data_IF_864435817799
#
_entry.id   IF_864435817799
#
_cell.length_a   1.000
_cell.length_b   1.000
_cell.length_c   1.000
_cell.angle_alpha   90.00
_cell.angle_beta   90.00
_cell.angle_gamma   90.00
#
_symmetry.space_group_name_H-M   'P 1'
#
loop_
_entity.id
_entity.type
_entity.pdbx_description
1 polymer ?
#
# COMPACT_ATOMS: atom_id res chain seq x y z
N UNK A 1 -1.20 7.27 -7.36
CA UNK A 1 -1.29 9.31 -6.78
C UNK A 1 -2.24 10.15 -7.22
N UNK A 2 -3.02 10.73 -6.02
CA UNK A 2 -4.08 11.47 -6.40
C UNK A 2 -3.69 12.73 -5.61
N UNK A 3 -3.89 13.64 -6.00
CA UNK A 3 -3.87 14.96 -5.53
C UNK A 3 -5.25 15.50 -5.31
N UNK A 4 -4.86 15.85 -4.36
CA UNK A 4 -6.80 16.31 -3.43
C UNK A 4 -6.87 17.25 -4.22
N UNK A 5 -8.09 17.68 -4.79
CA UNK A 5 -8.79 18.90 -5.50
C UNK A 5 -8.50 19.20 -6.55
N UNK A 6 -8.52 20.93 -6.98
CA UNK A 6 -7.83 21.33 -8.08
C UNK A 6 -6.33 21.06 -8.16
N UNK A 7 -5.79 20.62 -7.58
CA UNK A 7 -3.98 20.94 -7.23
C UNK A 7 -3.52 20.37 -8.36
N UNK A 8 -2.66 21.27 -9.42
CA UNK A 8 -1.91 20.89 -10.86
C UNK A 8 -0.91 19.69 -10.23
N UNK A 9 -0.93 18.67 -11.05
CA UNK A 9 -0.10 17.39 -11.15
C UNK A 9 1.40 18.38 -11.67
N UNK A 10 2.57 18.23 -10.78
CA UNK A 10 3.90 18.83 -11.13
C UNK A 10 4.94 17.42 -11.43
N UNK A 11 4.57 15.93 -11.15
CA UNK A 11 5.12 14.95 -12.12
C UNK A 11 4.89 14.74 -13.25
N UNK A 12 5.64 13.75 -13.84
CA UNK A 12 5.66 13.01 -15.04
C UNK A 12 4.00 12.85 -15.48
N UNK A 13 3.70 12.51 -16.65
CA UNK A 13 2.13 12.51 -16.93
C UNK A 13 2.36 10.85 -17.76
N UNK A 14 3.54 10.44 -18.23
CA UNK A 14 3.26 8.95 -18.89
C UNK A 14 3.40 8.14 -17.84
N UNK A 15 2.88 7.10 -18.36
CA UNK A 15 2.52 5.98 -17.50
C UNK A 15 3.43 5.12 -17.07
N UNK A 16 4.62 5.24 -17.86
CA UNK A 16 5.64 4.74 -17.57
C UNK A 16 6.85 5.50 -17.03
N UNK A 17 6.94 6.47 -16.54
CA UNK A 17 7.16 7.76 -15.52
C UNK A 17 7.11 7.35 -14.11
N UNK A 18 8.82 6.65 -13.53
CA UNK A 18 8.61 6.21 -12.07
C UNK A 18 9.37 7.58 -11.77
N UNK A 19 8.62 8.41 -10.96
CA UNK A 19 8.85 9.86 -9.94
C UNK A 19 10.38 9.17 -8.89
N UNK A 20 11.16 9.81 -8.64
CA UNK A 20 12.46 9.69 -7.56
C UNK A 20 11.23 10.18 -6.39
N UNK A 21 12.52 9.71 -5.01
CA UNK A 21 12.14 10.02 -3.98
C UNK A 21 12.12 11.62 -4.08
N UNK A 22 12.83 11.94 -4.24
CA UNK A 22 12.97 14.05 -4.29
C UNK A 22 11.35 14.61 -4.65
N UNK A 23 11.47 14.21 -6.20
CA UNK A 23 9.82 14.79 -6.96
C UNK A 23 8.87 14.32 -6.10
N UNK A 24 8.60 13.19 -5.66
CA UNK A 24 7.58 12.81 -4.98
C UNK A 24 7.61 13.69 -3.66
N UNK A 25 8.36 13.91 -3.16
CA UNK A 25 8.26 15.17 -1.54
C UNK A 25 8.24 16.86 -2.10
N UNK A 26 9.13 16.82 -3.01
CA UNK A 26 8.43 18.44 -3.47
C UNK A 26 7.11 18.14 -4.16
N UNK A 27 6.76 17.27 -5.03
CA UNK A 27 4.96 17.50 -4.94
C UNK A 27 4.16 18.04 -3.76
N UNK A 28 4.54 17.03 -2.56
CA UNK A 28 3.53 17.05 -1.26
C UNK A 28 3.64 18.35 -1.16
N UNK A 29 5.18 19.19 -0.99
CA UNK A 29 5.21 20.36 0.14
C UNK A 29 4.67 21.11 -1.23
N UNK A 30 4.80 20.94 -3.03
CA UNK A 30 3.79 22.37 -3.54
C UNK A 30 2.30 21.89 -3.03
N UNK A 31 1.47 20.44 -2.97
CA UNK A 31 0.36 20.27 -2.34
C UNK A 31 0.29 20.62 -1.23
N UNK A 32 0.94 20.79 -0.05
CA UNK A 32 0.91 21.74 1.08
C UNK A 32 0.77 23.05 0.94
N UNK A 33 1.62 24.36 0.11
CA UNK A 33 1.12 24.70 0.08
C UNK A 33 0.46 25.57 -1.05
N UNK A 34 -0.19 25.06 -1.76
CA UNK A 34 -1.42 25.36 -2.41
C UNK A 34 -2.54 25.21 -1.30
N UNK A 35 -2.73 24.22 -0.51
CA UNK A 35 -3.16 24.06 0.65
C UNK A 35 -3.62 25.01 1.68
N UNK A 36 -2.10 25.59 2.12
CA UNK A 36 -2.27 27.02 3.15
C UNK A 36 -2.30 28.28 2.62
N UNK A 37 -2.99 28.31 1.19
CA UNK A 37 -3.29 29.35 0.33
C UNK A 37 -5.25 29.14 0.48
N UNK A 38 -5.56 28.70 1.09
CA UNK A 38 -6.83 28.13 1.00
C UNK A 38 -7.46 28.13 2.21
N UNK A 39 -6.51 27.37 3.13
CA UNK A 39 -6.90 27.54 4.89
C UNK A 39 -5.85 27.76 5.43
N UNK A 40 -6.34 28.28 6.79
CA UNK A 40 -5.11 28.27 7.81
C UNK A 40 -4.53 26.71 8.12
N UNK A 41 -3.10 26.75 8.43
CA UNK A 41 -2.93 25.36 8.38
C UNK A 41 -1.34 25.69 9.54
N UNK A 42 -1.83 25.19 10.85
CA UNK A 42 -0.50 25.27 12.02
C UNK A 42 -0.14 23.94 11.94
N UNK A 43 1.42 24.49 11.61
CA UNK A 43 2.07 22.67 11.70
C UNK A 43 3.48 23.15 12.48
N UNK A 44 3.27 21.50 13.38
CA UNK A 44 4.09 21.28 14.58
C UNK A 44 4.88 20.54 14.16
N UNK A 45 6.17 20.43 13.78
CA UNK A 45 6.90 19.50 13.26
C UNK A 45 7.90 19.12 14.92
N UNK A 46 8.15 17.74 15.10
CA UNK A 46 9.05 17.75 15.90
C UNK A 46 7.94 17.14 17.25
N UNK A 47 6.90 17.19 17.34
CA UNK A 47 6.19 17.10 18.17
C UNK A 47 5.31 15.54 17.70
N UNK A 48 5.49 14.81 18.85
CA UNK A 48 4.48 13.33 18.82
C UNK A 48 3.11 13.17 19.79
N UNK A 49 2.33 12.78 19.21
CA UNK A 49 1.05 12.39 19.44
C UNK A 49 1.27 11.18 20.46
N UNK A 50 0.86 11.77 21.75
CA UNK A 50 0.88 10.19 22.71
C UNK A 50 -0.15 10.01 23.67
N UNK A 51 -1.37 10.66 23.29
CA UNK A 51 -2.71 10.66 23.69
C UNK A 51 -3.57 11.28 23.19
N UNK A 52 -5.28 10.84 23.19
CA UNK A 52 -6.58 11.62 22.81
C UNK A 52 -7.39 11.08 23.82
N UNK A 53 -8.31 12.15 24.03
CA UNK A 53 -9.65 11.92 24.58
C UNK A 53 -10.58 12.91 23.95
N UNK A 54 -11.86 11.90 23.96
CA UNK A 54 -13.17 12.67 23.07
C UNK A 54 -14.26 13.00 24.29
N UNK A 55 -14.44 13.86 24.79
CA UNK A 55 -15.08 14.31 25.35
C UNK A 55 -16.15 16.31 24.94
N UNK A 56 -17.11 16.01 25.18
CA UNK A 56 -18.20 16.91 24.57
C UNK A 56 -18.04 17.61 23.36
N UNK A 57 -17.89 16.78 22.60
CA UNK A 57 -17.79 17.15 20.98
C UNK A 57 -15.82 17.67 20.38
N UNK A 58 -15.69 17.93 21.40
CA UNK A 58 -13.88 17.83 21.32
C UNK A 58 -13.14 17.17 20.80
N UNK A 59 -11.88 16.59 20.83
CA UNK A 59 -11.02 15.75 20.89
C UNK A 59 -9.87 16.66 21.16
N UNK A 60 -9.42 16.41 22.46
CA UNK A 60 -8.38 16.73 23.46
C UNK A 60 -6.87 15.99 22.60
N UNK A 61 -5.71 16.48 22.54
CA UNK A 61 -4.71 15.80 21.74
C UNK A 61 -3.58 16.23 22.79
N UNK A 62 -2.56 15.40 23.85
CA UNK A 62 -1.42 15.42 24.03
C UNK A 62 -0.58 15.24 23.84
N UNK A 63 0.68 16.25 22.94
CA UNK A 63 1.89 15.89 22.46
C UNK A 63 2.81 16.16 23.24
N UNK A 64 3.88 15.76 22.61
CA UNK A 64 4.97 16.05 23.81
C UNK A 64 5.90 16.10 22.41
N UNK A 65 6.88 17.21 22.73
CA UNK A 65 8.04 17.49 22.23
C UNK A 65 9.58 16.80 21.67
N UNK A 66 10.60 16.57 21.39
CA UNK A 66 11.85 15.74 20.99
C UNK A 66 12.45 16.60 22.57
N UNK A 67 12.39 17.30 23.12
CA UNK A 67 12.77 18.01 24.77
C UNK A 67 12.16 18.02 25.57
N UNK A 68 10.93 16.86 25.47
CA UNK A 68 10.12 16.60 26.04
C UNK A 68 9.02 18.09 27.33
N UNK A 69 8.98 18.87 26.05
CA UNK A 69 7.71 19.79 26.26
C UNK A 69 6.26 19.26 25.92
N UNK A 70 5.44 19.55 27.23
CA UNK A 70 4.19 19.03 27.13
C UNK A 70 3.10 19.78 26.48
N UNK A 71 2.27 19.77 25.23
CA UNK A 71 1.38 20.66 24.36
C UNK A 71 -0.36 20.15 24.41
N UNK A 72 -1.02 20.43 24.63
CA UNK A 72 -2.24 20.46 24.42
C UNK A 72 -2.99 21.02 23.40
N UNK A 73 -3.70 20.17 22.78
CA UNK A 73 -4.62 20.79 21.39
C UNK A 73 -5.78 20.32 21.70
N UNK A 74 -6.80 21.08 21.41
CA UNK A 74 -8.08 20.62 21.24
C UNK A 74 -8.25 21.27 19.69
N UNK A 75 -9.34 20.26 19.36
CA UNK A 75 -9.93 20.01 17.93
C UNK A 75 -11.13 19.05 17.98
N UNK A 76 -12.26 19.64 17.07
CA UNK A 76 -13.39 19.01 16.37
C UNK A 76 -13.40 17.94 15.89
N UNK A 77 -11.71 17.88 15.03
CA UNK A 77 -12.05 16.54 14.32
C UNK A 77 -10.50 15.34 14.21
N UNK A 78 -10.22 14.84 14.68
CA UNK A 78 -8.53 14.54 14.24
C UNK A 78 -8.48 12.93 13.46
N UNK A 79 -7.36 13.28 12.44
CA UNK A 79 -7.45 11.85 11.53
C UNK A 79 -5.43 11.74 11.94
N UNK A 80 -5.58 10.51 12.30
CA UNK A 80 -4.43 9.97 12.35
C UNK A 80 -3.78 8.91 11.45
N UNK A 81 -2.84 10.14 10.58
CA UNK A 81 -2.42 9.40 9.45
C UNK A 81 -0.83 9.09 9.99
N UNK A 82 -0.85 8.16 10.68
CA UNK A 82 0.86 7.96 10.55
C UNK A 82 1.46 6.62 9.55
N UNK A 83 0.36 6.03 8.39
CA UNK A 83 1.33 5.68 8.18
C UNK A 83 0.74 4.04 8.70
N UNK A 84 1.28 3.13 7.55
CA UNK A 84 1.57 1.51 8.16
C UNK A 84 2.92 1.37 9.13
N UNK A 85 3.56 2.65 9.61
CA UNK A 85 4.65 1.93 10.77
C UNK A 85 5.78 1.22 10.10
N UNK A 86 5.83 1.37 8.45
CA UNK A 86 6.57 0.75 7.80
C UNK A 86 8.30 1.15 8.82
N UNK A 87 8.99 0.44 8.96
CA UNK A 87 10.25 0.63 9.89
C UNK A 87 11.16 0.54 8.21
N UNK A 88 12.38 0.82 8.42
CA UNK A 88 13.77 0.57 7.87
C UNK A 88 13.77 -0.86 7.54
N UNK A 89 14.01 -1.31 6.40
CA UNK A 89 14.78 -2.72 6.61
C UNK A 89 16.01 -2.93 6.81
N UNK A 90 16.60 -3.30 7.82
CA UNK A 90 17.92 -3.52 7.61
C UNK A 90 19.13 -4.27 7.21
N UNK A 91 20.40 -4.32 6.67
CA UNK A 91 20.71 -4.93 6.11
C UNK A 91 21.04 -6.50 7.27
N UNK A 92 21.11 -7.50 6.16
CA UNK A 92 20.84 -9.36 6.16
C UNK A 92 22.20 -9.05 7.75
N UNK A 93 22.25 -9.58 9.23
CA UNK A 93 22.89 -9.80 9.51
C UNK A 93 24.16 -11.51 9.15
N UNK A 94 25.06 -11.39 8.73
CA UNK A 94 25.51 -12.47 8.29
C UNK A 94 27.36 -12.35 8.78
N UNK A 95 27.53 -13.68 8.83
CA UNK A 95 28.64 -13.99 10.07
C UNK A 95 30.06 -14.05 9.16
N UNK A 96 29.55 -14.04 7.35
CA UNK A 96 30.56 -13.54 6.78
C UNK A 96 31.46 -12.12 7.00
N UNK A 97 32.82 -11.79 7.12
CA UNK A 97 33.41 -10.44 7.26
C UNK A 97 33.69 -10.22 5.74
N UNK A 98 33.29 -10.87 4.78
CA UNK A 98 34.14 -10.75 3.36
C UNK A 98 32.89 -10.39 2.36
N UNK A 99 31.75 -10.09 2.63
CA UNK A 99 30.95 -9.64 1.88
C UNK A 99 30.22 -7.69 2.76
N UNK A 100 30.04 -7.03 1.54
CA UNK A 100 28.86 -6.26 1.83
C UNK A 100 27.29 -6.30 2.34
N UNK A 101 26.74 -6.23 3.29
CA UNK A 101 25.46 -6.50 3.63
C UNK A 101 24.90 -5.37 3.82
N UNK A 102 23.98 -4.70 2.95
CA UNK A 102 23.72 -3.33 2.90
C UNK A 102 21.71 -3.85 2.48
N UNK A 103 21.14 -2.85 2.72
CA UNK A 103 19.68 -2.45 2.63
C UNK A 103 18.95 -1.23 1.30
N UNK A 104 18.25 -0.89 0.72
CA UNK A 104 17.93 0.02 -0.26
C UNK A 104 17.92 1.17 0.87
N UNK A 105 16.87 0.88 2.02
CA UNK A 105 16.79 2.44 3.05
C UNK A 105 18.09 2.95 3.33
N UNK A 106 18.92 2.33 3.69
CA UNK A 106 20.88 2.74 3.94
C UNK A 106 21.66 2.76 2.84
N UNK A 107 21.48 2.52 1.87
CA UNK A 107 22.37 2.38 0.63
C UNK A 107 21.63 2.71 -0.52
N UNK A 108 22.33 3.87 -1.13
CA UNK A 108 22.15 4.26 -2.26
C UNK A 108 22.64 3.70 -3.42
N UNK A 109 21.59 2.30 -4.25
CA UNK A 109 22.25 1.83 -5.05
C UNK A 109 22.51 2.24 -6.30
N UNK A 110 22.66 3.89 -6.60
CA UNK A 110 22.94 4.50 -7.75
C UNK A 110 24.38 5.11 -6.89
N UNK A 111 24.66 5.43 -5.57
CA UNK A 111 25.84 5.76 -4.93
C UNK A 111 27.17 5.60 -5.27
N UNK A 112 28.10 6.76 -4.83
CA UNK A 112 29.60 6.04 -5.19
C UNK A 112 30.18 5.06 -4.57
N UNK A 113 29.71 4.29 -3.65
CA UNK A 113 30.09 3.16 -3.08
C UNK A 113 29.72 2.14 -3.69
N UNK A 114 28.70 2.00 -4.29
CA UNK A 114 28.03 0.94 -5.12
C UNK A 114 28.83 1.03 -6.75
N UNK A 115 29.04 2.18 -7.22
CA UNK A 115 29.78 2.41 -8.04
C UNK A 115 31.34 2.44 -8.33
N UNK A 116 31.83 2.76 -7.19
CA UNK A 116 33.53 1.84 -7.20
C UNK A 116 33.49 0.67 -7.14
N UNK A 117 32.24 -0.15 -7.11
CA UNK A 117 32.47 -1.44 -6.80
C UNK A 117 32.24 -2.43 -8.05
N UNK A 118 32.83 -2.78 -8.74
CA UNK A 118 32.81 -4.09 -9.22
C UNK A 118 32.58 -5.63 -9.41
N UNK A 119 32.16 -5.99 -8.17
CA UNK A 119 31.93 -6.72 -7.11
C UNK A 119 30.59 -7.74 -7.69
N UNK A 120 30.14 -8.75 -7.46
CA UNK A 120 28.87 -8.88 -7.62
C UNK A 120 27.81 -8.76 -6.74
N UNK A 121 26.64 -8.66 -7.30
CA UNK A 121 25.25 -8.34 -6.23
C UNK A 121 24.35 -9.13 -6.19
N UNK A 122 24.08 -9.41 -5.17
CA UNK A 122 22.88 -10.31 -4.85
C UNK A 122 21.88 -9.93 -4.29
N UNK A 123 20.85 -9.51 -4.72
CA UNK A 123 19.62 -9.09 -4.55
C UNK A 123 18.49 -10.26 -3.60
N UNK A 124 18.57 -10.23 -2.42
CA UNK A 124 17.42 -11.10 -1.44
C UNK A 124 16.33 -10.55 -1.39
N UNK A 125 15.09 -11.03 -2.01
CA UNK A 125 13.67 -11.21 -2.10
C UNK A 125 13.73 -11.09 -3.18
N UNK A 126 12.46 -11.62 -3.56
CA UNK A 126 11.56 -11.33 -5.04
C UNK A 126 10.28 -11.17 -4.99
N UNK A 127 10.16 -9.69 -4.35
CA UNK A 127 9.08 -8.57 -4.02
C UNK A 127 9.39 -7.82 -4.55
N UNK A 128 8.35 -6.74 -4.98
CA UNK A 128 8.74 -4.81 -5.44
C UNK A 128 10.08 -4.87 -5.43
N UNK A 129 10.25 -4.43 -4.16
CA UNK A 129 11.58 -3.85 -3.74
C UNK A 129 12.21 -4.42 -4.62
N UNK A 130 13.02 -5.97 -4.77
CA UNK A 130 13.95 -6.56 -5.14
C UNK A 130 14.14 -6.69 -6.87
N UNK A 131 12.61 -6.51 -7.05
CA UNK A 131 12.50 -6.23 -8.67
C UNK A 131 13.02 -4.72 -9.23
N UNK A 132 12.63 -3.73 -8.46
CA UNK A 132 13.39 -2.61 -8.59
C UNK A 132 14.60 -2.26 -8.54
N UNK A 133 15.20 -2.68 -7.31
CA UNK A 133 16.53 -2.98 -6.84
C UNK A 133 17.48 -3.40 -7.99
N UNK A 134 17.10 -4.51 -8.49
CA UNK A 134 17.69 -5.37 -9.40
C UNK A 134 17.36 -4.11 -11.01
N UNK A 135 16.28 -4.03 -11.46
CA UNK A 135 16.34 -3.05 -12.42
C UNK A 135 17.12 -1.98 -12.11
N UNK A 136 17.37 -1.62 -11.50
CA UNK A 136 18.31 -0.27 -11.03
C UNK A 136 19.64 -0.82 -11.59
N UNK A 137 20.27 -1.22 -10.53
CA UNK A 137 21.82 -1.97 -10.48
C UNK A 137 21.78 -2.41 -12.04
N UNK A 138 20.69 -3.37 -12.77
CA UNK A 138 20.88 -3.81 -14.27
C UNK A 138 21.34 -2.61 -15.29
N UNK A 139 20.68 -1.25 -15.24
CA UNK A 139 20.17 0.02 -15.83
C UNK A 139 21.50 0.66 -15.55
N UNK A 140 21.66 0.88 -14.48
CA UNK A 140 23.07 1.90 -14.16
C UNK A 140 24.10 0.87 -14.32
N UNK A 141 24.45 -0.10 -14.16
CA UNK A 141 25.81 -0.53 -14.30
C UNK A 141 26.02 -1.79 -14.85
N UNK A 142 25.85 -1.45 -16.88
CA UNK A 142 25.51 -2.69 -17.49
C UNK A 142 26.90 -3.49 -17.31
N UNK A 143 26.60 -4.65 -17.53
CA UNK A 143 27.75 -5.96 -17.67
C UNK A 143 28.03 -6.19 -16.40
N UNK A 144 27.14 -5.17 -14.96
CA UNK A 144 27.65 -6.22 -13.72
C UNK A 144 26.79 -7.00 -13.22
N UNK A 145 28.13 -8.04 -12.83
CA UNK A 145 27.12 -9.35 -12.26
C UNK A 145 26.18 -9.15 -11.31
N UNK A 146 24.80 -9.10 -11.58
CA UNK A 146 23.77 -9.41 -10.77
C UNK A 146 23.00 -10.60 -10.43
N UNK A 147 22.94 -11.10 -9.50
CA UNK A 147 22.12 -11.95 -8.80
C UNK A 147 20.74 -12.13 -8.00
N UNK A 148 19.86 -13.05 -8.22
CA UNK A 148 18.61 -12.81 -7.44
C UNK A 148 18.16 -13.76 -6.66
N UNK A 149 18.12 -13.77 -5.25
CA UNK A 149 17.55 -15.16 -4.43
C UNK A 149 16.02 -14.44 -4.14
N UNK A 150 15.07 -15.25 -4.71
CA UNK A 150 13.53 -14.96 -5.43
C UNK A 150 13.02 -15.77 -3.98
N UNK A 151 13.02 -16.61 -3.06
CA UNK A 151 12.67 -17.32 -1.79
C UNK A 151 12.08 -17.92 -2.74
N UNK A 152 10.05 -18.23 -2.42
CA UNK A 152 9.17 -18.96 -3.58
C UNK A 152 9.01 -18.74 -4.67
N UNK A 153 9.25 -17.04 -5.25
CA UNK A 153 9.07 -16.61 -5.97
C UNK A 153 7.99 -15.52 -5.64
N UNK A 154 7.79 -14.31 -7.09
CA UNK A 154 5.98 -13.67 -6.70
C UNK A 154 6.05 -13.34 -8.00
N UNK A 155 4.39 -13.53 -8.51
CA UNK A 155 3.81 -13.09 -9.69
C UNK A 155 3.32 -11.49 -9.32
N UNK A 156 3.22 -10.48 -10.13
CA UNK A 156 2.82 -9.00 -10.00
C UNK A 156 1.38 -8.69 -11.02
N UNK A 157 0.84 -7.92 -11.01
CA UNK A 157 -0.17 -7.49 -11.35
C UNK A 157 0.78 -6.70 -13.05
N UNK A 158 0.32 -6.92 -14.37
CA UNK A 158 0.71 -6.41 -14.90
C UNK A 158 0.27 -4.94 -15.36
N UNK A 159 1.42 -4.35 -15.38
CA UNK A 159 0.83 -2.58 -15.72
C UNK A 159 0.75 -2.22 -16.98
N UNK A 160 0.91 -3.20 -18.14
CA UNK A 160 0.50 -2.76 -19.16
C UNK A 160 -0.55 -3.22 -19.38
N UNK A 161 -1.62 -4.52 -18.85
CA UNK A 161 -2.88 -4.79 -19.07
C UNK A 161 -3.70 -4.14 -18.16
N UNK A 162 -3.17 -3.22 -17.16
CA UNK A 162 -4.43 -2.03 -16.13
C UNK A 162 -4.25 -1.23 -16.90
N UNK A 163 -3.16 -0.64 -17.28
CA UNK A 163 -2.77 0.92 -17.62
C UNK A 163 -2.18 0.99 -18.90
N UNK A 164 -2.82 0.61 -20.38
CA UNK A 164 -2.25 0.63 -21.48
C UNK A 164 -2.04 1.90 -21.74
N UNK A 165 -0.64 2.18 -22.43
CA UNK A 165 -0.64 3.15 -22.87
C UNK A 165 -1.16 3.57 -24.39
N UNK A 166 -1.08 4.56 -24.90
CA UNK A 166 -1.28 5.38 -26.44
C UNK A 166 -2.98 4.96 -26.73
N UNK A 167 -2.91 4.61 -28.03
CA UNK A 167 -4.53 4.41 -28.46
C UNK A 167 -5.60 3.27 -27.54
N UNK A 168 -4.29 1.94 -27.40
CA UNK A 168 -4.90 0.94 -26.46
C UNK A 168 -5.52 0.68 -25.53
N UNK A 169 -5.70 2.71 -24.51
CA UNK A 169 -6.49 3.05 -23.44
C UNK A 169 -7.78 2.94 -24.32
N UNK A 170 -8.33 2.90 -25.36
CA UNK A 170 -9.48 3.37 -25.40
C UNK A 170 -10.13 1.56 -25.87
N UNK A 171 -9.37 0.83 -26.55
CA UNK A 171 -10.37 -0.05 -26.51
C UNK A 171 -9.30 -2.01 -25.61
N UNK A 172 -7.86 -1.26 -25.39
CA UNK A 172 -7.27 -2.54 -25.07
C UNK A 172 -7.44 -2.76 -23.37
N UNK A 173 -6.64 -3.37 -22.47
CA UNK A 173 -6.58 -3.25 -20.96
C UNK A 173 -7.76 -3.84 -20.74
N UNK A 174 -7.48 -3.67 -18.66
CA UNK A 174 -8.50 -4.06 -18.09
C UNK A 174 -9.17 -3.58 -17.03
N UNK A 175 -10.09 -3.35 -16.49
CA UNK A 175 -10.60 -2.12 -15.79
C UNK A 175 -10.10 -2.83 -14.29
N UNK A 176 -9.33 -1.88 -13.31
CA UNK A 176 -8.85 -2.43 -11.98
C UNK A 176 -10.14 -2.84 -10.82
N UNK A 177 -11.51 -1.94 -11.68
CA UNK A 177 -12.41 -2.34 -10.81
C UNK A 177 -13.03 -3.87 -11.41
N UNK A 178 -13.51 -3.84 -12.22
CA UNK A 178 -13.41 -4.94 -13.01
C UNK A 178 -12.42 -6.46 -12.51
N UNK A 179 -11.32 -6.58 -12.43
CA UNK A 179 -10.58 -7.58 -11.56
C UNK A 179 -10.96 -7.64 -10.49
N UNK A 180 -11.21 -6.44 -9.19
CA UNK A 180 -11.71 -6.90 -8.19
C UNK A 180 -13.01 -7.51 -7.99
N UNK A 181 -13.94 -7.38 -8.55
CA UNK A 181 -15.44 -7.63 -8.78
C UNK A 181 -15.15 -9.06 -8.91
N UNK A 182 -14.47 -9.45 -10.04
CA UNK A 182 -14.30 -10.74 -10.58
C UNK A 182 -13.53 -11.54 -9.30
N UNK A 183 -12.41 -10.69 -8.76
CA UNK A 183 -12.04 -11.75 -7.59
C UNK A 183 -12.81 -11.68 -6.54
N UNK A 184 -13.80 -11.15 -5.94
CA UNK A 184 -14.50 -10.91 -4.93
C UNK A 184 -15.65 -12.18 -5.52
N UNK A 185 -15.90 -12.34 -6.65
CA UNK A 185 -17.17 -13.53 -6.90
C UNK A 185 -15.91 -14.90 -6.67
N UNK A 186 -14.97 -14.69 -7.11
CA UNK A 186 -13.83 -16.13 -6.98
C UNK A 186 -13.07 -16.71 -5.76
N UNK A 187 -13.35 -15.42 -4.56
CA UNK A 187 -12.58 -15.72 -3.69
C UNK A 187 -13.81 -16.30 -2.64
N UNK A 188 -13.73 -17.96 -2.13
CA UNK A 188 -14.64 -17.61 -0.85
C UNK A 188 -14.12 -17.97 0.23
N UNK A 189 -12.77 -17.68 0.36
CA UNK A 189 -12.02 -17.63 1.63
C UNK A 189 -11.37 -18.73 2.37
N UNK A 190 -11.30 -19.56 0.93
CA UNK A 190 -10.50 -21.08 1.30
C UNK A 190 -9.61 -20.81 0.30
N UNK A 191 -9.81 -21.07 -0.96
CA UNK A 191 -9.76 -20.91 -2.32
C UNK A 191 -8.24 -20.28 -3.00
N UNK A 192 -7.66 -19.40 -2.03
CA UNK A 192 -6.53 -18.62 -2.26
C UNK A 192 -5.90 -19.15 -3.33
N UNK A 193 -5.16 -20.92 -3.47
CA UNK A 193 -4.39 -21.05 -4.43
C UNK A 193 -4.89 -21.25 -6.36
N UNK A 194 -6.12 -21.38 -5.92
CA UNK A 194 -7.05 -21.63 -7.43
C UNK A 194 -7.15 -20.32 -7.80
N UNK A 195 -7.35 -19.35 -6.74
CA UNK A 195 -7.87 -17.61 -6.93
C UNK A 195 -6.10 -17.11 -7.61
N UNK A 196 -5.39 -17.70 -6.72
CA UNK A 196 -3.79 -16.96 -7.16
C UNK A 196 -3.63 -17.27 -8.62
N UNK A 197 -3.88 -18.85 -8.95
CA UNK A 197 -3.51 -19.12 -10.31
C UNK A 197 -4.39 -18.36 -11.54
N UNK A 198 -5.55 -18.30 -10.96
CA UNK A 198 -6.44 -17.25 -11.80
C UNK A 198 -5.85 -16.38 -12.48
N UNK A 199 -5.85 -15.16 -11.15
CA UNK A 199 -4.95 -13.87 -11.16
C UNK A 199 -4.14 -14.20 -11.69
N UNK A 200 -3.06 -14.55 -11.51
CA UNK A 200 -1.53 -14.56 -11.90
C UNK A 200 -1.65 -15.02 -13.86
N UNK A 201 -2.16 -16.32 -14.00
CA UNK A 201 -2.45 -16.95 -15.57
C UNK A 201 -3.40 -15.62 -16.35
N UNK A 202 -4.22 -14.91 -15.76
CA UNK A 202 -5.10 -13.87 -16.82
C UNK A 202 -4.60 -12.27 -16.41
N UNK A 203 -4.03 -12.16 -15.62
CA UNK A 203 -3.49 -10.48 -15.50
C UNK A 203 -1.62 -10.54 -14.95
N UNK A 204 -1.03 -11.37 -14.27
CA UNK A 204 0.12 -11.50 -13.82
C UNK A 204 1.20 -11.61 -15.20
N UNK A 205 2.15 -11.27 -14.56
CA UNK A 205 3.53 -11.37 -15.37
C UNK A 205 4.42 -11.06 -13.96
N UNK A 206 5.22 -12.36 -14.13
CA UNK A 206 6.55 -13.04 -13.37
C UNK A 206 7.93 -13.35 -14.19
N UNK A 207 8.90 -13.44 -12.99
CA UNK A 207 10.39 -13.76 -13.45
C UNK A 207 10.41 -14.90 -13.07
N UNK A 208 10.49 -15.85 -11.84
CA UNK A 208 10.60 -16.41 -11.72
C UNK A 208 10.00 -18.12 -12.23
N UNK A 209 10.70 -19.25 -12.02
CA UNK A 209 9.87 -20.47 -12.44
C UNK A 209 8.56 -21.22 -11.87
N UNK A 210 8.49 -20.34 -10.18
CA UNK A 210 7.64 -20.69 -9.44
C UNK A 210 7.02 -19.09 -8.97
N UNK A 211 5.82 -18.79 -8.27
CA UNK A 211 5.31 -18.24 -8.06
C UNK A 211 4.41 -18.31 -6.85
N UNK A 212 4.97 -18.18 -5.75
CA UNK A 212 4.19 -18.49 -4.51
C UNK A 212 4.04 -17.74 -3.76
N UNK A 213 4.12 -16.60 -4.36
CA UNK A 213 3.53 -15.11 -3.86
C UNK A 213 2.78 -14.30 -4.89
N UNK A 214 2.05 -13.32 -4.09
CA UNK A 214 1.25 -12.35 -4.91
C UNK A 214 1.23 -11.16 -3.27
N UNK A 215 1.59 -9.60 -3.58
CA UNK A 215 1.40 -8.65 -2.70
C UNK A 215 1.21 -7.54 -3.32
N UNK A 216 0.28 -7.59 -4.17
CA UNK A 216 -0.47 -6.18 -4.74
C UNK A 216 0.55 -5.81 -5.89
N UNK A 217 1.65 -6.00 -6.09
CA UNK A 217 2.54 -5.33 -6.64
C UNK A 217 2.40 -4.57 -8.35
N UNK A 218 2.52 -4.37 -8.80
CA UNK A 218 2.68 -4.09 -10.25
C UNK A 218 3.89 -4.16 -11.12
N UNK A 219 4.21 -4.75 -12.19
CA UNK A 219 5.19 -4.66 -12.98
C UNK A 219 4.97 -4.56 -14.64
N UNK A 220 5.79 -3.73 -15.06
CA UNK A 220 5.97 -4.06 -16.81
C UNK A 220 6.36 -4.56 -17.24
N UNK A 221 5.96 -5.04 -18.57
CA UNK A 221 6.40 -6.25 -19.55
C UNK A 221 7.89 -5.55 -19.76
N UNK A 222 7.88 -4.85 -19.95
CA UNK A 222 9.10 -4.23 -20.20
C UNK A 222 10.65 -4.23 -18.96
N UNK A 223 10.04 -3.74 -18.24
CA UNK A 223 10.71 -4.01 -16.45
C UNK A 223 11.19 -5.18 -16.27
N UNK A 224 9.98 -6.41 -16.65
CA UNK A 224 10.01 -7.62 -16.66
C UNK A 224 11.67 -8.22 -17.43
N UNK A 225 11.55 -8.09 -18.53
CA UNK A 225 12.43 -8.54 -19.98
C UNK A 225 13.70 -8.22 -19.40
N UNK A 226 14.04 -6.34 -18.70
CA UNK A 226 14.99 -5.63 -18.59
C UNK A 226 15.53 -6.73 -17.70
N UNK A 227 15.12 -7.07 -16.56
CA UNK A 227 15.43 -7.77 -15.11
C UNK A 227 15.57 -9.05 -15.81
N UNK A 228 14.94 -9.42 -16.44
CA UNK A 228 14.94 -11.04 -16.92
C UNK A 228 16.69 -11.19 -17.63
N UNK A 229 16.79 -10.58 -18.40
CA UNK A 229 17.84 -10.36 -19.48
C UNK A 229 19.29 -9.72 -18.69
N UNK A 230 19.17 -9.05 -17.48
CA UNK A 230 20.56 -8.20 -17.05
C UNK A 230 20.54 -9.49 -15.90
N UNK A 231 19.68 -10.24 -15.67
CA UNK A 231 20.06 -11.15 -14.37
C UNK A 231 21.24 -12.21 -14.81
N UNK A 232 22.35 -12.66 -13.95
CA UNK A 232 23.36 -13.59 -14.27
C UNK A 232 23.08 -14.87 -13.85
N UNK A 233 22.22 -14.92 -12.13
CA UNK A 233 21.92 -16.06 -11.94
C UNK A 233 20.37 -15.65 -11.19
N UNK A 234 18.96 -16.83 -10.81
CA UNK A 234 18.12 -16.36 -9.97
C UNK A 234 18.04 -17.89 -9.36
N UNK A 235 18.11 -17.52 -7.68
CA UNK A 235 17.93 -18.82 -6.73
C UNK A 235 16.26 -18.91 -6.61
N UNK A 236 16.07 -20.19 -6.29
CA UNK A 236 14.33 -20.19 -5.75
C UNK A 236 14.66 -20.57 -4.37
N UNK A 237 15.55 -20.09 -3.48
CA UNK A 237 15.29 -20.40 -1.76
C UNK A 237 15.27 -19.19 -1.29
N UNK A 238 15.91 -18.69 0.25
CA UNK A 238 15.45 -18.18 1.23
C UNK A 238 17.17 -18.08 1.81
N UNK A 239 17.92 -17.00 1.94
CA UNK A 239 19.40 -16.86 2.22
C UNK A 239 19.03 -17.19 3.89
N UNK A 240 19.90 -17.80 4.44
CA UNK A 240 20.26 -18.01 5.94
C UNK A 240 20.93 -17.12 6.82
N UNK A 241 22.70 -17.37 5.97
CA UNK A 241 23.42 -16.75 6.24
C UNK A 241 24.50 -16.44 4.94
N UNK A 242 25.71 -15.83 5.22
CA UNK A 242 27.01 -15.97 4.68
C UNK A 242 27.62 -16.54 5.53
N UNK A 243 28.72 -17.17 5.13
CA UNK A 243 29.83 -17.96 5.97
C UNK A 243 31.07 -18.15 5.36
N UNK A 244 32.17 -17.63 6.09
CA UNK A 244 33.40 -17.57 5.70
C UNK A 244 33.87 -19.28 5.66
N UNK A 245 34.70 -20.34 5.05
CA UNK A 245 35.00 -21.30 4.84
C UNK A 245 36.19 -21.99 4.42
N UNK A 246 37.39 -21.99 4.63
CA UNK A 246 38.37 -22.67 4.17
C UNK A 246 38.94 -21.68 2.99
N UNK A 247 38.76 -20.59 3.56
CA UNK A 247 39.24 -19.56 2.41
C UNK A 247 38.39 -18.73 1.48
N UNK A 248 37.22 -19.63 1.09
CA UNK A 248 35.87 -18.97 0.25
C UNK A 248 34.53 -18.66 1.53
N UNK A 249 33.77 -18.03 0.63
CA UNK A 249 32.50 -17.43 0.71
C UNK A 249 31.69 -18.18 0.39
N UNK A 250 30.38 -18.89 1.40
CA UNK A 250 29.29 -19.54 1.01
C UNK A 250 28.00 -18.64 1.44
N UNK A 251 27.46 -18.42 0.55
CA UNK A 251 25.74 -18.02 0.68
C UNK A 251 25.64 -19.16 1.09
N UNK A 252 24.85 -19.71 2.58
CA UNK A 252 23.91 -20.57 3.05
C UNK A 252 22.44 -20.28 2.76
N UNK A 253 21.63 -21.41 2.27
CA UNK A 253 20.14 -21.19 2.07
C UNK A 253 19.44 -22.74 2.89
N UNK A 254 18.13 -22.16 2.87
CA UNK A 254 17.26 -22.50 4.02
C UNK A 254 17.21 -24.10 3.54
N UNK A 255 17.35 -24.39 2.08
CA UNK A 255 17.09 -25.79 1.97
C UNK A 255 18.68 -26.76 2.32
N UNK A 256 19.57 -25.94 3.07
CA UNK A 256 20.62 -26.64 3.27
C UNK A 256 21.86 -26.54 1.88
N UNK A 257 21.25 -26.44 0.96
CA UNK A 257 22.84 -26.10 -0.41
C UNK A 257 23.24 -24.73 0.03
N UNK A 258 24.64 -24.91 -0.06
CA UNK A 258 25.33 -23.51 0.07
C UNK A 258 25.88 -23.25 -1.67
N UNK A 259 26.37 -21.44 -2.49
CA UNK A 259 26.47 -21.02 -2.94
C UNK A 259 27.64 -20.54 -2.66
N UNK A 260 29.07 -20.91 -3.34
CA UNK A 260 30.12 -20.29 -3.50
C UNK A 260 30.11 -18.54 -4.21
N UNK A 261 30.53 -17.55 -2.82
CA UNK A 261 30.33 -15.93 -3.84
C UNK A 261 31.64 -15.75 -3.82
N UNK A 262 32.08 -14.56 -4.63
CA UNK A 262 33.26 -13.82 -4.59
C UNK A 262 33.47 -12.68 -3.35
N UNK A 263 34.29 -12.62 -2.65
CA UNK A 263 34.72 -12.31 -1.70
C UNK A 263 34.75 -10.33 -2.27
N UNK A 264 33.91 -9.65 -1.49
CA UNK A 264 33.18 -8.69 -2.06
C UNK A 264 32.27 -8.25 -2.50
N UNK A 265 31.88 -9.30 -2.82
CA UNK A 265 30.13 -9.65 -3.28
C UNK A 265 29.31 -8.46 -2.12
N UNK A 266 28.58 -7.75 -2.75
CA UNK A 266 27.36 -7.28 -1.83
C UNK A 266 26.09 -8.32 -1.76
N UNK A 267 25.36 -8.50 -0.67
CA UNK A 267 24.19 -8.58 -0.57
C UNK A 267 22.90 -7.33 0.09
N UNK A 268 21.98 -7.25 -0.89
CA UNK A 268 21.34 -5.95 -1.17
C UNK A 268 19.46 -6.97 -0.22
N UNK A 269 19.48 -6.80 0.85
CA UNK A 269 18.46 -7.19 1.57
C UNK A 269 16.86 -6.38 1.08
N UNK A 270 16.07 -6.95 0.50
CA UNK A 270 14.84 -6.64 -0.19
C UNK A 270 13.75 -7.17 0.27
N UNK A 271 13.92 -8.36 1.61
CA UNK A 271 12.94 -8.39 2.14
C UNK A 271 12.11 -8.03 3.05
N UNK A 272 10.84 -8.13 3.70
CA UNK A 272 10.41 -7.63 4.99
C UNK A 272 9.87 -6.70 4.94
N UNK A 273 9.68 -6.04 3.87
CA UNK A 273 9.11 -4.53 3.78
C UNK A 273 7.52 -4.28 4.28
N UNK A 274 6.56 -5.13 4.31
CA UNK A 274 5.22 -4.63 4.53
C UNK A 274 4.96 -5.22 6.46
N UNK A 275 3.88 -4.65 6.76
CA UNK A 275 3.01 -4.91 7.75
C UNK A 275 3.62 -5.24 9.43
N UNK A 276 5.17 -4.42 9.28
CA UNK A 276 5.87 -4.97 10.07
C UNK A 276 5.14 -3.61 11.62
N UNK A 277 4.13 -3.56 11.46
CA UNK A 277 3.52 -2.62 13.33
C UNK A 277 2.99 -3.94 13.81
N UNK A 278 3.40 -3.08 14.91
CA UNK A 278 3.07 -3.75 16.36
C UNK A 278 2.02 -2.46 17.08
N UNK A 279 1.30 -1.24 16.44
CA UNK A 279 0.64 -0.63 17.12
C UNK A 279 -0.54 -1.07 17.49
N UNK A 280 -1.24 -0.88 18.61
CA UNK A 280 -2.61 -0.93 19.14
C UNK A 280 -3.37 -0.65 18.19
N UNK A 281 -4.50 -2.08 18.01
CA UNK A 281 -5.75 -1.97 17.51
C UNK A 281 -6.54 -0.61 17.94
N UNK A 282 -7.16 0.28 16.71
CA UNK A 282 -7.59 1.39 16.83
C UNK A 282 -9.04 0.96 15.61
N UNK A 283 -10.34 1.23 16.18
CA UNK A 283 -11.11 1.10 15.04
C UNK A 283 -10.89 2.37 14.08
N UNK A 284 -11.15 2.22 12.58
CA UNK A 284 -10.78 2.86 11.78
C UNK A 284 -11.84 4.26 12.12
N UNK A 285 -12.93 4.01 13.03
CA UNK A 285 -13.74 5.75 13.18
C UNK A 285 -14.27 5.56 14.48
N UNK A 286 -13.88 6.52 15.67
CA UNK A 286 -14.31 6.22 17.12
C UNK A 286 -15.70 6.21 17.28
N UNK A 287 -16.19 6.19 18.22
CA UNK A 287 -17.59 6.01 18.64
C UNK A 287 -18.54 7.19 18.58
N UNK A 288 -18.03 8.45 18.70
CA UNK A 288 -18.24 9.77 18.49
C UNK A 288 -18.71 9.84 16.88
N UNK A 289 -17.61 9.42 15.76
CA UNK A 289 -16.70 9.84 14.82
C UNK A 289 -15.88 11.12 14.45
N UNK A 290 -15.29 11.33 15.64
CA UNK A 290 -14.53 12.49 15.93
C UNK A 290 -13.06 12.05 15.52
N UNK A 291 -12.94 10.94 15.80
CA UNK A 291 -11.42 10.51 15.38
C UNK A 291 -11.61 9.18 14.29
N UNK A 292 -10.59 9.48 13.29
CA UNK A 292 -10.40 8.38 11.91
C UNK A 292 -8.86 7.92 12.20
N UNK A 293 -8.83 6.74 12.28
CA UNK A 293 -7.42 6.28 12.70
C UNK A 293 -7.05 5.59 11.19
N UNK A 294 -6.14 6.02 10.41
CA UNK A 294 -5.19 5.35 9.35
C UNK A 294 -4.26 4.53 9.38
N UNK A 295 -4.64 2.88 9.60
CA UNK A 295 -4.06 2.22 10.33
C UNK A 295 -4.29 0.40 9.68
N UNK A 296 -2.93 -0.20 9.15
CA UNK A 296 -3.11 -1.88 8.98
C UNK A 296 -4.40 -2.67 9.47
N UNK A 297 -4.46 -2.27 10.94
CA UNK A 297 -5.14 -3.16 11.99
C UNK A 297 -6.90 -2.87 11.72
N UNK A 298 -7.14 -1.90 11.42
CA UNK A 298 -8.32 -1.39 11.06
C UNK A 298 -8.46 -1.18 9.25
N UNK A 299 -8.34 -1.79 8.69
CA UNK A 299 -7.70 -1.53 7.15
C UNK A 299 -9.24 -1.72 6.54
N UNK A 300 -9.84 -0.66 6.08
CA UNK A 300 -11.53 -0.51 5.14
C UNK A 300 -11.34 -0.59 3.87
N UNK A 301 -10.19 -0.63 3.55
CA UNK A 301 -9.79 -0.30 1.85
C UNK A 301 -8.93 -0.72 1.89
N UNK A 302 -8.15 -1.31 0.44
CA UNK A 302 -6.67 -1.73 0.14
C UNK A 302 -5.71 -0.79 -0.31
N UNK A 303 -5.88 0.45 -0.56
CA UNK A 303 -5.29 1.93 -0.16
C UNK A 303 -5.74 2.62 0.95
N UNK A 304 -4.61 2.86 1.90
CA UNK A 304 -4.51 3.80 3.09
C UNK A 304 -4.48 4.80 2.31
N UNK A 305 -4.50 5.79 1.10
CA UNK A 305 -4.84 7.23 0.73
C UNK A 305 -5.90 6.91 0.67
N UNK A 306 -6.89 6.01 0.07
CA UNK A 306 -8.74 5.89 -0.10
C UNK A 306 -8.80 6.24 1.14
N UNK A 307 -8.44 5.57 2.26
CA UNK A 307 -9.00 5.49 3.60
C UNK A 307 -8.86 6.91 4.55
N UNK A 308 -7.15 7.24 4.22
CA UNK A 308 -7.07 8.87 4.84
C UNK A 308 -7.88 9.93 4.38
N UNK A 309 -7.70 9.69 2.64
CA UNK A 309 -7.95 11.10 1.88
C UNK A 309 -9.63 11.31 1.30
N UNK A 310 -10.34 10.10 1.41
CA UNK A 310 -11.52 10.02 0.58
C UNK A 310 -12.36 9.33 1.68
N UNK A 311 -12.67 8.74 2.37
CA UNK A 311 -13.32 8.07 3.19
C UNK A 311 -13.36 9.01 4.72
N UNK A 312 -12.33 9.69 4.90
CA UNK A 312 -12.65 10.51 5.98
C UNK A 312 -13.15 11.99 5.74
N UNK A 313 -12.79 11.99 4.11
CA UNK A 313 -13.45 13.31 3.85
C UNK A 313 -15.11 13.02 3.79
N UNK A 314 -15.87 12.01 3.33
CA UNK A 314 -17.26 11.88 3.57
C UNK A 314 -17.71 11.06 4.88
N UNK A 315 -16.64 10.91 5.80
CA UNK A 315 -17.05 10.57 7.09
C UNK A 315 -17.42 11.92 8.02
N UNK A 316 -16.32 12.86 7.43
CA UNK A 316 -16.61 14.53 7.92
C UNK A 316 -17.76 15.53 7.46
N UNK A 317 -18.11 14.62 6.48
CA UNK A 317 -19.07 15.63 5.77
C UNK A 317 -20.75 14.93 6.30
N UNK A 318 -20.57 13.52 6.79
CA UNK A 318 -21.83 13.10 7.37
C UNK A 318 -22.76 12.66 5.99
N UNK A 319 -21.79 11.92 5.40
CA UNK A 319 -22.17 11.24 4.23
C UNK A 319 -22.41 9.56 4.38
N UNK A 320 -20.95 8.94 4.75
CA UNK A 320 -21.02 7.76 5.09
C UNK A 320 -21.38 7.49 6.52
N UNK A 321 -21.47 8.39 7.55
CA UNK A 321 -21.90 7.78 9.15
C UNK A 321 -21.99 6.82 9.50
N UNK A 322 -23.46 6.29 8.96
CA UNK A 322 -24.50 5.52 9.15
C UNK A 322 -24.08 4.46 8.27
N UNK A 323 -23.05 4.35 7.38
CA UNK A 323 -22.89 3.43 6.55
C UNK A 323 -21.95 2.19 7.30
N UNK A 324 -22.46 0.76 7.43
CA UNK A 324 -21.61 -0.34 8.11
C UNK A 324 -20.14 -0.91 7.67
N UNK A 325 -19.69 -0.19 7.45
CA UNK A 325 -18.17 -0.52 6.46
C UNK A 325 -17.13 -1.89 7.25
N UNK A 326 -16.53 -2.84 6.69
CA UNK A 326 -16.24 -3.61 7.43
C UNK A 326 -14.50 -3.39 7.34
N UNK A 327 -14.12 -3.69 8.21
CA UNK A 327 -12.73 -3.73 8.88
C UNK A 327 -12.06 -4.91 9.20
N UNK A 328 -10.54 -4.67 8.57
CA UNK A 328 -10.01 -5.95 8.72
C UNK A 328 -8.74 -5.58 9.41
N UNK A 329 -8.20 -6.70 10.09
CA UNK A 329 -6.27 -6.50 10.90
C UNK A 329 -5.84 -7.24 9.87
N UNK A 330 -5.40 -6.29 9.01
CA UNK A 330 -4.51 -6.76 7.97
C UNK A 330 -2.88 -7.49 8.66
N UNK A 331 -2.47 -7.03 9.41
CA UNK A 331 -1.11 -7.48 10.50
C UNK A 331 -1.43 -9.16 10.70
N UNK A 332 -2.69 -9.16 11.66
CA UNK A 332 -3.18 -10.53 11.54
C UNK A 332 -3.41 -11.75 10.74
N UNK A 333 -4.37 -11.16 9.84
CA UNK A 333 -4.65 -12.17 9.13
C UNK A 333 -3.57 -12.38 7.67
N UNK A 334 -2.26 -11.69 7.82
CA UNK A 334 -0.86 -12.06 7.10
C UNK A 334 -0.40 -13.18 8.15
N UNK A 335 -0.70 -12.81 9.54
CA UNK A 335 0.60 -14.02 10.28
C UNK A 335 -0.82 -15.39 10.01
N UNK A 336 -2.12 -15.13 10.16
CA UNK A 336 -2.69 -16.50 10.05
C UNK A 336 -2.86 -17.65 8.69
N UNK A 337 -2.69 -16.42 7.95
CA UNK A 337 -2.34 -16.75 6.44
C UNK A 337 -1.94 -15.49 5.11
N UNK A 338 -0.86 -15.47 5.20
CA UNK A 338 -0.22 -15.02 4.25
C UNK A 338 -0.84 -14.98 2.56
N UNK A 339 -1.13 -16.23 2.23
CA UNK A 339 -2.02 -16.46 1.16
C UNK A 339 -2.84 -15.58 0.69
N UNK A 340 -3.97 -16.12 1.48
CA UNK A 340 -5.15 -15.43 1.68
C UNK A 340 -5.46 -14.26 1.58
N UNK A 341 -4.19 -12.92 2.03
CA UNK A 341 -3.93 -11.64 2.44
C UNK A 341 -4.75 -11.00 1.37
N UNK A 342 -3.80 -10.99 0.45
CA UNK A 342 -4.19 -10.31 -1.24
C UNK A 342 -5.52 -10.13 -1.19
N UNK A 343 -6.35 -11.36 -1.31
CA UNK A 343 -7.71 -11.69 -1.57
C UNK A 343 -8.45 -11.25 -1.20
N UNK A 344 -8.39 -11.55 0.52
CA UNK A 344 -9.51 -11.03 1.42
C UNK A 344 -9.19 -9.81 1.50
N UNK A 345 -8.29 -9.10 1.50
CA UNK A 345 -8.31 -7.07 1.04
C UNK A 345 -8.75 -6.64 -0.06
N UNK A 346 -8.63 -7.23 -1.09
CA UNK A 346 -9.31 -6.56 -2.27
C UNK A 346 -10.84 -6.83 -2.74
N UNK A 347 -11.04 -8.36 -1.52
CA UNK A 347 -12.98 -8.75 -2.14
C UNK A 347 -13.13 -7.50 -0.56
N UNK A 348 -12.59 -7.32 0.35
CA UNK A 348 -12.92 -6.72 1.70
C UNK A 348 -13.54 -5.03 0.95
N UNK A 349 -12.25 -4.38 -0.16
CA UNK A 349 -12.76 -3.27 -0.59
C UNK A 349 -13.73 -3.05 -1.47
N UNK A 350 -14.00 -4.21 -2.42
CA UNK A 350 -15.08 -4.20 -3.50
C UNK A 350 -16.47 -3.87 -2.24
N UNK A 351 -16.72 -5.03 -1.26
CA UNK A 351 -17.23 -4.65 -0.34
C UNK A 351 -17.78 -3.19 0.25
N UNK A 352 -16.86 -2.96 0.59
CA UNK A 352 -17.13 -1.42 1.21
C UNK A 352 -17.12 -0.66 -0.11
N UNK A 353 -16.79 -0.32 -0.79
CA UNK A 353 -16.91 -0.08 -2.21
C UNK A 353 -18.15 0.31 -2.59
N UNK A 354 -18.71 -0.86 -2.07
CA UNK A 354 -20.52 -1.01 -2.96
C UNK A 354 -21.08 -0.51 -2.11
N UNK A 355 -20.70 -0.75 -0.89
CA UNK A 355 -22.10 -0.01 0.63
C UNK A 355 -21.83 1.72 0.47
N UNK A 356 -20.47 1.89 0.10
CA UNK A 356 -20.30 3.49 -0.49
C UNK A 356 -20.83 3.93 -1.59
N UNK A 357 -21.04 3.42 -2.52
CA UNK A 357 -22.05 3.22 -3.96
C UNK A 357 -23.68 3.74 -3.73
N UNK A 358 -24.22 2.84 -2.63
CA UNK A 358 -25.48 2.82 -2.39
C UNK A 358 -25.74 4.00 -1.43
N UNK A 359 -25.00 4.75 -0.89
CA UNK A 359 -24.92 5.60 0.32
C UNK A 359 -24.94 7.15 -0.38
N UNK A 360 -23.98 7.41 -1.63
CA UNK A 360 -23.85 8.60 -1.90
C UNK A 360 -23.94 8.38 -3.37
N UNK A 361 -24.00 10.00 -3.96
CA UNK A 361 -24.23 10.34 -5.06
C UNK A 361 -23.12 9.89 -6.12
N UNK A 362 -23.28 9.20 -7.23
CA UNK A 362 -22.22 9.09 -8.43
C UNK A 362 -21.60 9.97 -8.51
N UNK A 363 -21.98 11.59 -8.80
CA UNK A 363 -20.96 12.58 -9.04
C UNK A 363 -19.44 13.23 -7.55
N UNK A 364 -20.19 12.35 -6.56
CA UNK A 364 -19.31 12.24 -5.52
C UNK A 364 -18.22 11.35 -5.36
N UNK A 365 -18.40 10.47 -6.08
CA UNK A 365 -17.05 9.54 -6.20
C UNK A 365 -16.03 9.75 -7.97
N UNK A 366 -16.89 10.54 -8.56
CA UNK A 366 -15.89 10.74 -9.96
C UNK A 366 -15.23 12.53 -9.01
N UNK A 367 -15.52 13.03 -8.51
CA UNK A 367 -15.31 14.72 -8.05
C UNK A 367 -14.24 14.37 -7.17
N UNK A 368 -14.51 13.24 -5.95
CA UNK A 368 -13.36 12.45 -4.92
C UNK A 368 -12.00 12.13 -5.70
N UNK A 369 -12.02 11.71 -7.11
CA UNK A 369 -11.09 10.82 -7.70
C UNK A 369 -10.99 9.31 -7.08
N UNK A 370 -11.96 8.87 -6.51
CA UNK A 370 -11.90 7.40 -6.61
C UNK A 370 -12.03 6.21 -7.48
N UNK A 371 -12.58 7.17 -8.88
CA UNK A 371 -12.66 6.06 -9.53
C UNK A 371 -10.66 5.48 -10.15
N UNK A 372 -10.62 3.97 -9.75
CA UNK A 372 -9.53 3.40 -10.16
C UNK A 372 -9.44 3.46 -11.68
N UNK A 373 -10.57 3.11 -12.17
CA UNK A 373 -10.76 3.49 -14.13
C UNK A 373 -10.14 4.21 -14.80
N UNK A 374 -9.76 5.97 -13.85
CA UNK A 374 -9.50 7.01 -14.46
C UNK A 374 -8.90 6.99 -15.43
N UNK A 375 -7.87 6.11 -15.39
CA UNK A 375 -6.92 6.25 -17.13
C UNK A 375 -7.34 5.67 -17.98
N UNK A 376 -8.77 5.29 -18.04
CA UNK A 376 -9.58 4.90 -19.11
C UNK A 376 -10.42 5.97 -19.84
N UNK A 377 -10.13 6.67 -20.79
CA UNK A 377 -10.73 7.52 -21.36
C UNK A 377 -12.67 7.01 -21.68
N UNK A 378 -13.51 8.00 -21.46
CA UNK A 378 -14.76 7.74 -22.18
C UNK A 378 -14.99 7.34 -23.10
N UNK A 379 -15.71 6.52 -23.71
CA UNK A 379 -17.37 6.25 -23.38
C UNK A 379 -17.10 4.91 -22.14
N UNK A 380 -15.48 4.82 -22.13
CA UNK A 380 -15.62 3.23 -21.15
C UNK A 380 -16.15 3.09 -20.15
N UNK A 381 -16.89 2.12 -19.17
CA UNK A 381 -17.31 2.25 -18.50
C UNK A 381 -16.89 2.99 -16.92
N UNK A 382 -17.02 4.15 -16.12
CA UNK A 382 -16.38 3.92 -14.65
C UNK A 382 -16.48 2.85 -13.97
N UNK A 383 -15.35 3.22 -12.89
CA UNK A 383 -15.67 2.16 -11.67
C UNK A 383 -17.10 2.39 -10.96
N UNK A 384 -17.60 3.06 -11.00
CA UNK A 384 -19.06 3.64 -10.24
C UNK A 384 -19.89 3.09 -11.31
N UNK A 385 -20.23 2.43 -12.85
CA UNK A 385 -21.20 2.79 -13.18
C UNK A 385 -20.58 1.09 -13.36
N UNK A 386 -19.83 0.33 -12.73
CA UNK A 386 -19.50 -0.94 -12.72
C UNK A 386 -19.76 -1.66 -11.46
N UNK A 387 -19.50 -0.63 -10.37
CA UNK A 387 -20.92 -1.01 -9.07
C UNK A 387 -22.00 -1.00 -9.17
N UNK A 388 -22.61 -0.03 -9.61
CA UNK A 388 -23.90 0.10 -9.83
C UNK A 388 -24.50 -1.13 -10.33
N UNK A 389 -24.11 -1.77 -11.70
CA UNK A 389 -24.61 -2.65 -12.37
C UNK A 389 -24.29 -4.10 -11.87
N UNK A 390 -23.28 -4.15 -11.13
CA UNK A 390 -23.23 -5.54 -10.45
C UNK A 390 -23.43 -5.67 -9.35
N UNK A 391 -24.71 -4.69 -8.61
CA UNK A 391 -25.60 -5.25 -7.75
C UNK A 391 -24.60 -5.73 -6.09
N UNK A 392 -25.24 -4.94 -5.09
CA UNK A 392 -24.63 -4.72 -3.83
C UNK A 392 -24.91 -6.39 -3.23
N UNK A 393 -25.73 -7.03 -3.63
CA UNK A 393 -26.45 -7.77 -2.71
C UNK A 393 -25.33 -9.11 -3.07
N UNK A 394 -24.85 -9.39 -3.75
CA UNK A 394 -24.05 -10.58 -4.16
C UNK A 394 -22.45 -10.62 -3.62
N UNK A 395 -22.33 -9.67 -2.89
CA UNK A 395 -21.10 -9.59 -2.33
C UNK A 395 -21.40 -9.74 -0.70
N UNK A 396 -22.22 -9.31 -0.23
CA UNK A 396 -23.10 -9.77 0.80
C UNK A 396 -22.30 -11.25 1.52
N UNK A 397 -22.77 -12.52 0.64
CA UNK A 397 -22.73 -13.67 0.73
C UNK A 397 -21.42 -13.80 1.43
N UNK A 398 -20.46 -13.41 0.49
CA UNK A 398 -19.02 -13.89 0.21
C UNK A 398 -18.03 -13.49 1.57
N UNK A 399 -18.51 -12.47 1.99
CA UNK A 399 -17.89 -12.02 3.03
C UNK A 399 -18.12 -12.23 4.58
N UNK A 400 -19.62 -13.26 4.79
CA UNK A 400 -19.98 -14.19 5.72
C UNK A 400 -19.42 -15.45 5.81
N UNK A 401 -17.94 -15.71 5.37
CA UNK A 401 -16.97 -16.80 5.19
C UNK A 401 -15.88 -16.53 5.88
N UNK A 402 -15.62 -14.98 5.73
CA UNK A 402 -14.56 -14.27 6.87
C UNK A 402 -14.81 -14.72 7.80
N UNK A 403 -14.99 -15.25 8.64
CA UNK A 403 -14.63 -15.53 10.37
C UNK A 403 -13.79 -14.97 10.72
N UNK A 404 -13.80 -13.25 11.08
CA UNK A 404 -13.10 -12.47 12.32
C UNK A 404 -12.95 -13.09 13.72
N UNK A 405 -12.41 -13.91 13.85
CA UNK A 405 -11.54 -14.70 15.44
C UNK A 405 -11.38 -13.46 16.04
N UNK A 406 -12.18 -12.39 16.71
CA UNK A 406 -11.84 -11.47 17.83
C UNK A 406 -12.62 -10.68 17.68
N UNK A 407 -13.70 -10.68 18.85
CA UNK A 407 -14.53 -9.64 19.17
C UNK A 407 -15.64 -9.21 18.63
N UNK A 408 -16.55 -9.32 19.16
CA UNK A 408 -17.93 -9.11 18.33
C UNK A 408 -18.00 -8.12 19.50
N UNK A 409 -18.18 -6.91 19.67
CA UNK A 409 -18.44 -6.37 20.72
C UNK A 409 -20.01 -6.09 20.68
N UNK A 410 -20.49 -6.70 20.92
CA UNK A 410 -22.39 -6.75 21.30
C UNK A 410 -23.13 -5.11 21.44
N UNK A 411 -23.51 -5.00 20.21
CA UNK A 411 -24.15 -3.54 19.98
C UNK A 411 -25.56 -4.04 19.58
N UNK A 412 -26.86 -3.93 20.74
CA UNK A 412 -27.58 -4.31 20.05
C UNK A 412 -28.62 -2.96 19.32
N UNK A 413 -28.54 -3.30 18.36
CA UNK A 413 -29.67 -2.12 16.96
C UNK A 413 -30.63 -1.80 17.88
N UNK A 414 -30.90 -0.07 18.17
CA UNK A 414 -32.32 0.13 18.68
C UNK A 414 -32.42 0.94 17.16
N UNK A 415 -33.28 0.73 16.32
CA UNK A 415 -34.08 1.39 15.35
C UNK A 415 -34.70 3.07 16.16
N UNK A 416 -34.60 4.08 15.64
CA UNK A 416 -35.55 4.96 16.08
C UNK A 416 -35.20 5.99 14.42
N UNK A 417 -36.35 6.01 14.19
CA UNK A 417 -36.58 7.46 13.02
C UNK A 417 -37.07 8.16 13.49
N UNK A 418 -36.42 8.88 13.23
CA UNK A 418 -36.86 10.72 13.04
C UNK A 418 -36.67 11.55 12.17
N UNK A 419 -37.33 11.93 10.94
CA UNK A 419 -36.40 12.92 10.42
C UNK A 419 -37.12 14.47 10.59
N UNK A 420 -35.66 15.43 10.68
CA UNK A 420 -35.57 16.46 10.49
C UNK A 420 -35.37 17.42 9.49
N UNK A 421 -35.93 18.10 8.86
CA UNK A 421 -35.17 19.06 8.19
C UNK A 421 -34.89 20.46 8.98
N UNK A 422 -33.96 20.79 8.07
CA UNK A 422 -33.44 22.18 9.01
C UNK A 422 -32.33 22.53 7.64
N UNK A 423 -32.48 24.08 7.50
CA UNK A 423 -31.68 24.99 6.50
C UNK A 423 -30.61 24.94 6.57
N UNK A 424 -29.88 24.77 4.92
CA UNK A 424 -28.10 25.13 5.08
C UNK A 424 -28.11 26.39 5.68
N UNK A 425 -27.00 26.74 6.15
CA UNK A 425 -25.53 27.50 6.85
C UNK A 425 -24.48 27.02 6.71
N UNK A 426 -23.40 27.59 5.30
CA UNK A 426 -22.08 26.70 5.06
C UNK A 426 -21.46 26.92 6.58
N UNK A 427 -20.49 26.39 7.05
CA UNK A 427 -20.24 26.43 8.18
C UNK A 427 -18.38 26.84 7.96
N UNK A 428 -18.13 27.96 8.78
CA UNK A 428 -16.75 28.39 8.58
C UNK A 428 -15.78 27.81 8.19
N UNK A 429 -14.36 27.73 7.66
CA UNK A 429 -13.50 27.03 7.36
C UNK A 429 -12.69 26.82 8.43
N UNK A 430 -12.37 25.31 8.82
CA UNK A 430 -11.96 24.76 10.21
C UNK A 430 -10.59 24.78 9.13
N UNK A 431 -9.82 25.20 11.02
CA UNK A 431 -8.31 25.00 10.60
C UNK A 431 -7.76 23.33 10.64
N UNK A 432 -6.65 22.94 9.91
CA UNK A 432 -6.26 21.95 9.78
C UNK A 432 -4.84 21.73 10.72
N UNK A 433 -4.60 21.28 11.43
CA UNK A 433 -3.68 20.92 11.74
C UNK A 433 -2.84 19.65 11.70
N UNK A 434 -1.69 19.76 11.14
CA UNK A 434 -0.70 18.44 10.42
C UNK A 434 0.73 18.69 11.27
N UNK A 435 0.70 17.57 12.08
CA UNK A 435 1.85 16.85 12.76
C UNK A 435 2.64 16.10 12.06
N UNK A 436 4.10 16.18 11.79
CA UNK A 436 5.11 14.97 11.18
C UNK A 436 5.81 14.33 12.49
N UNK A 437 6.31 13.68 12.48
CA UNK A 437 7.41 12.95 13.35
C UNK A 437 8.76 13.13 12.41
#
# INVERSE_FOLDING_TARGET
MFTAGNIKWTLGQDRSYLATKDEVLIHFDHCLDVVKQRVQVDEYFGWALESHDESDGIVRLTCTSSDGQLMVVEAKRLIKASGFGVVPNDPLEVSSARVVSVSPDFCDMRGDEMRASDTPVWVVGGGKTGMDTAHALITEYPGREVNLVAGSGTFFSSRDRLFPAGGRRWWGGTLVTGIFMELGRRFDGTNETDVATWLRDTYGTWLTPTTGNYLLGLLSESENKTIAAGLTEVIMDHVVDAVDRNGETDLVFRSGLAKTIQPGSWIVNCTGYMLRDDQPYEPYVSDSGAVVSVQPRSATLHLTSYMGYFLTHLLFLDKIRDVPLYELDAPDLRKKSNAAFPYTLGSLTMHNLSLIVDSVPNKVFLDCGLDLDRWYPPPRPTSTSILFVGGAPRFAKLTCGVRSSGHTAGGESRRSTKSVRAGRRQPPPVPVLVMRR
#
